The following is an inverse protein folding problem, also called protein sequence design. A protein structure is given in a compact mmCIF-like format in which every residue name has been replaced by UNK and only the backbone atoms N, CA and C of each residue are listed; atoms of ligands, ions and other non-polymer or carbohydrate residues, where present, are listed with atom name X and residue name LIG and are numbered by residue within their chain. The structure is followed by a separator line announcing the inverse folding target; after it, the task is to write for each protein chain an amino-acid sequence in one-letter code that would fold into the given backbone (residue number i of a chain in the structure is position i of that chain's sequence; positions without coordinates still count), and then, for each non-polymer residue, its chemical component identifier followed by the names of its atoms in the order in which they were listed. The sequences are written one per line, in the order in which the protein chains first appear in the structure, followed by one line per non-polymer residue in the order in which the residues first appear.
data_IF_842515925628
#
_entry.id   IF_842515925628
#
_cell.length_a   1.000
_cell.length_b   1.000
_cell.length_c   1.000
_cell.angle_alpha   90.00
_cell.angle_beta   90.00
_cell.angle_gamma   90.00
#
_symmetry.space_group_name_H-M   'P 1'
#
loop_
_entity.id
_entity.type
_entity.pdbx_description
1 polymer ?
#
# COMPACT_ATOMS: atom_id res chain seq x y z
N UNK A 1 -18.42 39.87 -32.14
CA UNK A 1 -17.59 38.41 -32.44
C UNK A 1 -18.43 38.03 -33.42
N UNK A 2 -17.23 37.35 -34.65
CA UNK A 2 -17.55 36.39 -35.34
C UNK A 2 -17.81 35.24 -34.74
N UNK A 3 -19.46 34.52 -35.96
CA UNK A 3 -19.65 33.18 -35.87
C UNK A 3 -18.55 31.84 -34.77
N UNK A 4 -17.45 31.98 -35.87
CA UNK A 4 -16.28 31.69 -35.69
C UNK A 4 -15.33 31.69 -34.53
N UNK A 5 -15.31 33.11 -34.17
CA UNK A 5 -14.59 33.48 -32.47
C UNK A 5 -15.12 32.71 -31.45
N UNK A 6 -16.86 33.19 -31.51
CA UNK A 6 -17.30 32.37 -30.32
C UNK A 6 -17.76 30.66 -30.51
N UNK A 7 -17.36 30.30 -31.20
CA UNK A 7 -17.15 28.46 -31.29
C UNK A 7 -16.17 28.10 -30.76
N UNK A 8 -14.98 28.84 -31.17
CA UNK A 8 -13.35 28.50 -30.71
C UNK A 8 -13.21 28.44 -29.41
N UNK A 9 -13.76 30.16 -28.75
CA UNK A 9 -13.97 30.56 -27.11
C UNK A 9 -14.61 29.23 -26.49
N UNK A 10 -15.73 28.63 -27.21
CA UNK A 10 -16.60 27.57 -26.18
C UNK A 10 -15.79 26.49 -26.20
N UNK A 11 -15.12 25.90 -27.23
CA UNK A 11 -14.23 24.64 -27.20
C UNK A 11 -13.33 25.06 -26.21
N UNK A 12 -12.76 25.71 -26.24
CA UNK A 12 -10.88 26.23 -25.36
C UNK A 12 -12.11 26.42 -23.82
N UNK A 13 -13.13 26.78 -23.58
CA UNK A 13 -14.18 26.73 -22.36
C UNK A 13 -13.91 25.53 -21.64
N UNK A 14 -14.79 24.63 -22.71
CA UNK A 14 -14.71 22.93 -22.22
C UNK A 14 -13.67 22.50 -22.10
N UNK A 15 -12.26 22.71 -22.84
CA UNK A 15 -11.33 21.90 -22.41
C UNK A 15 -10.30 22.26 -21.36
N UNK A 16 -10.90 23.82 -21.12
CA UNK A 16 -9.97 24.11 -19.78
C UNK A 16 -10.96 23.62 -18.97
N UNK A 17 -12.64 24.02 -18.77
CA UNK A 17 -13.44 23.09 -17.64
C UNK A 17 -13.17 21.67 -17.71
N UNK A 18 -12.76 20.77 -18.49
CA UNK A 18 -12.46 19.48 -18.61
C UNK A 18 -11.14 19.21 -17.84
N UNK A 19 -10.18 20.23 -18.00
CA UNK A 19 -8.69 20.47 -17.23
C UNK A 19 -8.60 20.63 -15.47
N UNK A 20 -10.25 21.26 -15.01
CA UNK A 20 -10.38 21.65 -13.70
C UNK A 20 -10.28 20.05 -12.65
N UNK A 21 -10.67 19.20 -13.45
CA UNK A 21 -10.65 18.16 -12.95
C UNK A 21 -9.54 17.09 -12.98
N UNK A 22 -8.23 17.56 -13.66
CA UNK A 22 -6.92 16.90 -13.68
C UNK A 22 -5.99 17.51 -12.92
N UNK A 23 -5.89 18.00 -11.80
CA UNK A 23 -4.77 18.27 -10.78
C UNK A 23 -4.61 16.92 -9.95
N UNK A 24 -4.81 15.83 -10.13
CA UNK A 24 -4.22 14.68 -9.52
C UNK A 24 -4.24 13.81 -10.53
N UNK A 25 -2.81 13.29 -10.92
CA UNK A 25 -2.25 11.83 -11.75
C UNK A 25 -3.35 11.02 -11.43
N UNK A 26 -3.94 9.65 -11.76
CA UNK A 26 -4.60 8.71 -11.40
C UNK A 26 -3.07 7.99 -10.70
N UNK A 27 -3.75 7.85 -9.37
CA UNK A 27 -2.17 6.71 -8.49
C UNK A 27 -2.80 5.45 -9.29
N UNK A 28 -1.39 4.78 -9.33
CA UNK A 28 -1.19 3.30 -9.28
C UNK A 28 -0.76 2.23 -8.48
N UNK A 29 -1.00 1.51 -8.66
CA UNK A 29 -0.67 0.56 -7.28
C UNK A 29 0.77 0.22 -7.22
N UNK A 30 1.60 0.57 -8.46
CA UNK A 30 2.85 0.59 -8.49
C UNK A 30 3.57 2.30 -8.18
N UNK A 31 2.51 3.03 -7.57
CA UNK A 31 2.89 4.26 -7.25
C UNK A 31 2.97 3.81 -6.10
N UNK A 32 2.19 3.24 -4.98
CA UNK A 32 2.40 2.65 -3.78
C UNK A 32 2.95 1.89 -3.35
N UNK A 33 4.43 1.16 -3.93
CA UNK A 33 4.79 0.30 -4.00
C UNK A 33 6.44 0.93 -3.36
N UNK A 34 6.69 0.55 -2.19
CA UNK A 34 7.67 1.14 -1.71
C UNK A 34 8.24 0.94 -0.17
N UNK A 35 9.05 1.53 0.56
CA UNK A 35 9.32 1.37 1.92
C UNK A 35 8.64 2.76 2.64
N UNK A 36 8.30 2.61 4.18
CA UNK A 36 7.40 3.09 4.58
C UNK A 36 7.91 3.67 5.68
N UNK A 37 7.36 4.92 6.25
CA UNK A 37 7.56 5.05 7.62
C UNK A 37 6.18 4.97 8.87
N UNK A 38 6.11 4.90 10.16
CA UNK A 38 5.11 4.99 10.69
C UNK A 38 4.61 6.36 11.31
N UNK A 39 3.59 6.54 11.04
CA UNK A 39 3.06 8.07 11.51
C UNK A 39 2.37 7.75 12.97
N UNK A 40 3.06 8.90 13.56
CA UNK A 40 2.08 8.48 15.37
C UNK A 40 2.21 10.03 15.54
N UNK A 41 0.44 10.85 16.00
CA UNK A 41 0.37 11.58 16.27
C UNK A 41 0.80 12.65 15.13
N UNK A 42 1.15 12.29 13.60
CA UNK A 42 1.56 13.64 12.56
C UNK A 42 2.86 13.43 12.69
N UNK A 43 3.79 12.71 13.70
CA UNK A 43 5.58 12.21 13.51
C UNK A 43 5.53 11.39 13.07
N UNK A 44 6.39 11.49 12.21
CA UNK A 44 7.64 10.24 11.43
C UNK A 44 8.09 9.57 12.57
N UNK A 45 7.75 8.22 12.55
CA UNK A 45 8.43 7.25 14.34
C UNK A 45 9.50 6.25 13.54
N UNK A 46 10.72 6.05 13.80
CA UNK A 46 11.62 5.37 13.43
C UNK A 46 11.75 4.26 14.27
N UNK A 47 10.88 3.39 14.68
CA UNK A 47 11.44 1.72 15.12
C UNK A 47 12.40 1.58 14.89
N UNK A 48 13.82 1.19 15.67
CA UNK A 48 14.71 0.39 15.18
C UNK A 48 14.78 -1.16 15.16
N UNK A 49 15.30 -1.73 14.59
CA UNK A 49 15.54 -2.49 13.77
C UNK A 49 14.10 -3.18 12.71
N UNK A 50 13.16 -1.99 12.15
CA UNK A 50 11.70 -2.25 11.79
C UNK A 50 11.93 -1.52 11.00
N UNK A 51 11.23 -2.43 9.46
CA UNK A 51 11.20 -1.43 8.06
C UNK A 51 9.88 -1.92 7.79
N UNK A 52 8.97 -0.99 6.55
CA UNK A 52 7.94 -0.77 6.52
C UNK A 52 7.33 -1.05 4.96
N UNK A 53 7.24 -1.63 4.38
CA UNK A 53 7.41 -1.92 3.13
C UNK A 53 5.78 -2.87 2.37
N UNK A 54 5.54 -1.80 1.02
CA UNK A 54 4.38 -2.26 0.15
C UNK A 54 4.87 -2.94 -0.62
N UNK A 55 3.64 -3.97 -1.25
CA UNK A 55 4.44 -4.73 -2.80
C UNK A 55 2.74 -4.93 -3.14
N UNK A 56 3.40 -5.09 -4.71
CA UNK A 56 1.84 -5.71 -5.17
C UNK A 56 2.31 -7.39 -5.44
N UNK A 57 1.64 -7.96 -4.76
CA UNK A 57 1.62 -9.30 -4.46
C UNK A 57 1.28 -9.92 -5.81
N UNK A 58 0.01 -9.73 -6.45
CA UNK A 58 -0.50 -10.04 -7.74
C UNK A 58 -1.32 -9.29 -8.42
N UNK A 59 -1.62 -8.80 -9.67
CA UNK A 59 -2.17 -7.39 -10.42
C UNK A 59 -3.36 -8.14 -11.32
N UNK A 60 -3.21 -9.60 -11.68
CA UNK A 60 -4.42 -9.75 -12.90
C UNK A 60 -5.72 -11.06 -11.94
N UNK A 61 -5.78 -10.44 -10.59
CA UNK A 61 -6.47 -11.30 -9.20
C UNK A 61 -8.11 -11.00 -9.35
N UNK A 62 -8.50 -11.87 -8.59
CA UNK A 62 -10.17 -11.24 -8.79
C UNK A 62 -10.51 -11.64 -7.23
N UNK A 63 -11.37 -10.70 -6.50
CA UNK A 63 -11.43 -10.97 -5.43
C UNK A 63 -13.19 -10.23 -5.07
N UNK A 64 -14.19 -11.43 -4.53
CA UNK A 64 -15.61 -11.04 -4.66
C UNK A 64 -16.31 -11.40 -6.44
N UNK A 65 -15.52 -11.77 -7.28
CA UNK A 65 -15.46 -11.70 -8.89
C UNK A 65 -15.42 -10.36 -9.08
N UNK A 66 -14.64 -9.36 -9.09
CA UNK A 66 -14.48 -8.31 -9.02
C UNK A 66 -12.93 -8.20 -9.32
N UNK A 67 -12.39 -7.46 -10.55
CA UNK A 67 -10.98 -7.17 -10.82
C UNK A 67 -10.15 -7.11 -9.49
N UNK A 68 -9.22 -7.08 -9.18
CA UNK A 68 -8.54 -7.22 -7.77
C UNK A 68 -6.86 -7.04 -8.27
N UNK A 69 -6.23 -5.78 -7.47
CA UNK A 69 -4.98 -6.33 -7.37
C UNK A 69 -4.45 -6.92 -5.57
N UNK A 70 -3.83 -7.59 -5.50
CA UNK A 70 -3.20 -8.28 -4.04
C UNK A 70 -2.15 -7.64 -3.41
N UNK A 71 -1.96 -6.56 -2.91
CA UNK A 71 -1.09 -6.24 -1.85
C UNK A 71 -0.31 -6.57 -0.70
N UNK A 72 0.77 -6.63 -0.63
CA UNK A 72 1.37 -6.85 0.80
C UNK A 72 1.93 -5.94 1.13
N UNK A 73 1.60 -5.60 2.78
CA UNK A 73 2.29 -4.78 3.77
C UNK A 73 3.31 -5.52 4.46
N UNK A 74 4.12 -5.33 4.36
CA UNK A 74 5.38 -6.38 5.29
C UNK A 74 6.33 -5.36 6.42
N UNK A 75 6.12 -5.87 7.16
CA UNK A 75 6.94 -5.04 8.00
C UNK A 75 8.36 -6.04 8.85
N UNK A 76 9.35 -5.61 8.46
CA UNK A 76 10.76 -6.49 8.92
C UNK A 76 11.02 -5.89 10.06
N UNK A 77 11.87 -7.32 10.08
CA UNK A 77 12.11 -7.08 11.75
C UNK A 77 13.70 -8.11 11.63
N UNK A 78 14.28 -7.58 12.53
CA UNK A 78 15.79 -8.37 12.76
C UNK A 78 15.87 -9.35 13.96
N UNK A 79 16.30 -10.51 13.81
CA UNK A 79 16.50 -11.53 14.61
C UNK A 79 17.85 -11.64 15.21
N UNK A 80 18.62 -11.03 16.02
CA UNK A 80 20.19 -11.25 16.63
C UNK A 80 20.19 -12.53 17.08
N UNK A 81 19.44 -13.32 17.50
CA UNK A 81 19.89 -14.86 17.77
C UNK A 81 20.75 -15.47 16.31
N UNK A 82 19.67 -15.77 15.84
CA UNK A 82 19.60 -16.28 14.25
C UNK A 82 20.40 -15.52 12.95
N UNK A 83 20.87 -14.28 13.95
CA UNK A 83 21.16 -13.13 13.10
C UNK A 83 20.81 -12.91 11.53
N UNK A 84 19.41 -12.61 11.27
CA UNK A 84 18.25 -13.32 9.99
C UNK A 84 17.14 -11.92 10.09
N UNK A 85 17.28 -11.15 9.03
CA UNK A 85 15.53 -10.61 9.31
C UNK A 85 14.87 -10.95 8.52
N UNK A 86 13.16 -10.97 8.99
CA UNK A 86 12.00 -12.12 8.67
C UNK A 86 10.90 -10.73 8.90
N UNK A 87 9.89 -11.24 8.52
CA UNK A 87 8.75 -10.88 7.74
C UNK A 87 7.11 -10.82 8.74
N UNK A 88 6.50 -10.30 8.96
CA UNK A 88 5.01 -10.19 9.38
C UNK A 88 3.94 -9.36 7.94
N UNK A 89 3.95 -10.62 7.44
CA UNK A 89 3.17 -10.00 6.32
C UNK A 89 1.58 -9.82 6.35
N UNK A 90 1.23 -9.00 5.94
CA UNK A 90 -0.64 -8.32 5.78
C UNK A 90 -1.01 -8.35 4.24
N UNK A 91 -1.64 -9.13 3.90
CA UNK A 91 -2.09 -9.53 1.99
C UNK A 91 -3.91 -8.82 2.23
N UNK A 92 -4.10 -7.99 1.35
CA UNK A 92 -4.62 -7.16 1.09
C UNK A 92 -5.67 -7.18 -0.34
N UNK A 93 -6.51 -7.33 -0.88
CA UNK A 93 -7.35 -6.56 -2.39
C UNK A 93 -7.77 -5.64 -2.22
N UNK A 94 -7.16 -4.85 -3.11
CA UNK A 94 -8.09 -3.81 -3.55
C UNK A 94 -8.39 -3.84 -5.04
N UNK A 95 -9.83 -2.93 -5.45
CA UNK A 95 -10.10 -2.82 -6.53
C UNK A 95 -9.46 -2.11 -7.63
N UNK A 96 -8.95 -2.69 -8.78
CA UNK A 96 -7.80 -2.33 -9.68
C UNK A 96 -7.80 -0.90 -10.17
N UNK A 97 -8.99 -0.45 -10.01
CA UNK A 97 -9.49 1.15 -10.95
C UNK A 97 -9.02 2.10 -9.99
N UNK A 98 -10.13 1.87 -8.68
CA UNK A 98 -9.58 2.69 -7.33
C UNK A 98 -8.88 2.27 -6.29
N UNK A 99 -8.10 1.47 -6.84
CA UNK A 99 -7.50 1.50 -5.15
C UNK A 99 -7.99 1.08 -4.01
N UNK A 100 -9.24 1.08 -3.70
CA UNK A 100 -10.01 1.23 -2.65
C UNK A 100 -9.95 -0.57 -2.28
N UNK A 101 -9.92 -0.68 -0.95
CA UNK A 101 -10.19 -2.45 -0.22
C UNK A 101 -11.63 -2.88 -0.56
N UNK A 102 -12.45 -3.65 -0.39
CA UNK A 102 -13.52 -4.63 -0.68
C UNK A 102 -13.83 -4.76 1.16
N UNK A 103 -15.11 -4.44 1.08
CA UNK A 103 -15.92 -4.27 2.62
C UNK A 103 -16.06 -5.99 3.42
N UNK A 104 -14.89 -6.90 2.78
CA UNK A 104 -15.72 -8.26 3.36
C UNK A 104 -13.66 -8.59 3.74
N UNK A 105 -13.09 -7.73 3.76
CA UNK A 105 -11.80 -7.92 4.37
C UNK A 105 -11.57 -8.10 5.99
N UNK A 106 -10.26 -9.55 6.15
CA UNK A 106 -10.17 -9.55 8.22
C UNK A 106 -9.26 -8.29 8.71
N UNK A 107 -9.05 -7.57 7.57
CA UNK A 107 -7.61 -6.48 7.99
C UNK A 107 -8.25 -4.80 7.25
N UNK A 108 -8.26 -3.85 7.58
CA UNK A 108 -8.37 -2.60 7.31
C UNK A 108 -7.51 -2.18 6.59
N UNK A 109 -7.58 -1.69 5.14
CA UNK A 109 -6.23 -1.14 4.59
C UNK A 109 -7.17 -0.01 3.60
N UNK A 110 -6.78 1.38 4.33
CA UNK A 110 -7.34 2.51 3.65
C UNK A 110 -6.25 3.56 2.99
N UNK A 111 -6.29 4.05 1.76
CA UNK A 111 -5.64 4.82 1.05
C UNK A 111 -6.19 5.95 1.49
N UNK A 112 -5.71 7.07 1.66
CA UNK A 112 -5.86 8.74 1.87
C UNK A 112 -5.42 9.57 0.59
N UNK A 113 -6.64 10.25 0.66
CA UNK A 113 -5.92 11.32 -0.73
C UNK A 113 -4.50 11.79 -0.68
N UNK A 114 -3.58 12.34 0.18
CA UNK A 114 -2.82 12.56 0.55
C UNK A 114 -1.12 11.61 0.49
N UNK A 115 -2.16 10.51 0.16
CA UNK A 115 -1.32 8.93 -0.72
C UNK A 115 -0.40 8.28 0.79
N UNK A 116 -1.01 8.43 1.86
CA UNK A 116 -0.66 7.97 3.32
C UNK A 116 -1.37 6.67 3.34
N UNK A 117 -0.92 5.62 3.57
CA UNK A 117 -2.00 4.76 3.97
C UNK A 117 -2.35 4.55 5.19
N UNK A 118 -3.29 3.39 5.37
CA UNK A 118 -3.98 3.27 6.90
C UNK A 118 -4.12 2.02 6.87
N UNK A 119 -3.25 1.34 7.96
CA UNK A 119 -3.86 -0.10 8.38
C UNK A 119 -3.64 -0.32 9.91
N UNK A 120 -4.98 -0.73 10.13
CA UNK A 120 -5.57 -1.61 11.49
C UNK A 120 -5.56 -0.10 12.53
N UNK A 121 -6.09 1.42 11.32
CA UNK A 121 -5.57 2.58 12.20
C UNK A 121 -4.39 2.89 12.41
N UNK A 122 -3.55 2.12 12.11
CA UNK A 122 -2.01 2.74 12.20
C UNK A 122 -1.82 3.35 10.36
N UNK A 123 -1.19 4.54 10.87
CA UNK A 123 -0.85 5.80 9.74
C UNK A 123 0.59 5.53 8.97
N UNK A 124 1.01 4.81 8.33
CA UNK A 124 2.28 5.00 7.39
C UNK A 124 2.29 5.96 6.05
N UNK A 125 3.16 6.46 5.91
CA UNK A 125 4.07 7.20 5.11
C UNK A 125 5.46 6.94 4.18
N UNK A 126 4.59 6.90 2.78
CA UNK A 126 5.80 6.53 1.52
C UNK A 126 6.93 7.40 2.31
N UNK A 127 8.19 6.88 2.11
CA UNK A 127 9.47 7.53 2.22
C UNK A 127 10.26 7.20 0.89
N UNK A 128 10.88 6.25 0.52
CA UNK A 128 11.29 5.64 -0.77
C UNK A 128 10.26 4.51 -1.91
N UNK A 129 10.85 5.02 -2.89
CA UNK A 129 10.50 3.87 -4.01
C UNK A 129 11.30 2.41 -3.59
N UNK A 130 12.26 2.39 -2.37
CA UNK A 130 13.31 1.12 -2.28
C UNK A 130 12.04 -0.23 -1.50
N UNK A 131 12.25 -1.58 -2.17
CA UNK A 131 11.56 -2.30 -1.89
C UNK A 131 12.64 -3.52 -1.12
N UNK A 132 11.54 -4.82 -0.69
CA UNK A 132 12.31 -6.06 -0.43
C UNK A 132 11.90 -6.70 -1.30
N UNK A 133 12.62 -8.05 -2.05
CA UNK A 133 12.10 -8.95 -2.83
C UNK A 133 10.70 -9.84 -2.44
N UNK A 134 9.95 -9.87 -2.99
CA UNK A 134 8.26 -10.68 -2.37
C UNK A 134 8.86 -11.81 -1.79
N UNK A 135 9.65 -12.54 -2.57
CA UNK A 135 10.35 -14.12 -2.26
C UNK A 135 10.90 -14.03 -0.08
N UNK A 136 11.35 -12.94 -0.49
CA UNK A 136 12.08 -13.17 0.86
C UNK A 136 11.27 -12.43 1.79
N UNK A 137 10.07 -11.96 1.87
CA UNK A 137 9.09 -12.36 2.42
C UNK A 137 8.58 -13.30 3.27
N UNK A 138 9.04 -14.37 2.58
CA UNK A 138 8.04 -15.84 3.01
C UNK A 138 8.78 -16.56 3.99
N UNK A 139 10.27 -15.99 4.71
CA UNK A 139 11.04 -16.28 5.72
C UNK A 139 10.29 -15.19 6.99
N UNK A 140 8.99 -15.68 7.64
CA UNK A 140 8.36 -14.94 8.78
C UNK A 140 8.91 -15.59 10.23
N UNK A 141 8.37 -14.68 11.29
CA UNK A 141 8.49 -15.49 12.22
C UNK A 141 7.92 -16.90 13.07
N UNK A 142 6.66 -17.23 12.32
CA UNK A 142 6.95 -19.16 12.10
C UNK A 142 8.09 -19.63 11.70
N UNK A 143 8.92 -19.17 11.06
CA UNK A 143 10.71 -19.57 10.76
C UNK A 143 11.59 -19.51 11.92
N UNK A 144 11.32 -18.07 12.34
CA UNK A 144 12.65 -17.99 13.52
C UNK A 144 11.64 -18.95 14.70
N UNK A 145 10.43 -19.07 15.14
CA UNK A 145 10.09 -19.61 16.12
C UNK A 145 10.76 -21.14 15.90
N UNK A 146 10.48 -21.74 14.77
CA UNK A 146 11.11 -22.98 14.17
C UNK A 146 12.32 -22.91 14.10
N UNK A 147 13.45 -22.47 14.22
CA UNK A 147 14.82 -22.30 13.77
C UNK A 147 15.52 -22.04 15.55
N UNK A 148 14.65 -21.36 16.36
CA UNK A 148 14.88 -21.32 18.03
C UNK A 148 14.20 -22.49 18.77
N UNK A 149 13.69 -23.61 18.58
CA UNK A 149 12.85 -24.41 18.72
C UNK A 149 11.90 -23.99 20.13
N UNK A 150 11.36 -22.39 19.61
CA UNK A 150 10.59 -22.05 20.65
C UNK A 150 8.94 -22.43 20.21
N UNK A 151 8.29 -23.00 21.53
CA UNK A 151 6.76 -22.93 21.36
C UNK A 151 5.55 -21.36 21.09
N UNK A 152 5.36 -21.41 19.50
CA UNK A 152 4.23 -20.16 19.54
C UNK A 152 2.53 -20.54 20.15
N UNK A 153 2.96 -19.56 21.13
CA UNK A 153 1.25 -19.60 21.76
C UNK A 153 0.00 -19.08 20.48
N UNK A 154 -0.27 -19.95 20.02
CA UNK A 154 -1.23 -19.59 18.87
C UNK A 154 -2.82 -18.91 19.80
N UNK A 155 -2.36 -17.51 19.48
CA UNK A 155 -3.63 -16.99 19.83
C UNK A 155 -4.57 -16.26 18.41
N UNK A 156 -5.48 -17.31 18.92
CA UNK A 156 -6.23 -16.99 17.65
C UNK A 156 -7.20 -15.56 17.76
N UNK A 157 -7.46 -14.80 17.04
CA UNK A 157 -8.04 -13.52 17.23
C UNK A 157 -9.16 -13.46 16.33
#
# INVERSE_FOLDING_TARGET
MNKVTKLIVIIMSIIATSMIFSGCGNITAEDLTGEYVLVDHGKETKEDGKKYYLMIKEKDTFFENKPAIEIRFTKQRYNQQLDKYYYTNSDFYVDAKTLKEFDRQFRQFTLNEDKTIVIDNLQYKKISNNNVNLDDTNYTDNDIYKALDVPREVIYY
#
